data_IF_946987412755
#
_entry.id   IF_946987412755
#
_cell.length_a   1.000
_cell.length_b   1.000
_cell.length_c   1.000
_cell.angle_alpha   90.00
_cell.angle_beta   90.00
_cell.angle_gamma   90.00
#
_symmetry.space_group_name_H-M   'P 1'
#
loop_
_entity.id
_entity.type
_entity.pdbx_description
1 polymer ?
#
# COMPACT_ATOMS: atom_id res chain seq x y z
N UNK A 1 18.03 17.67 -5.62
CA UNK A 1 17.19 16.51 -6.48
C UNK A 1 16.78 15.74 -4.94
N UNK A 2 15.79 16.30 -4.70
CA UNK A 2 14.96 15.59 -3.47
C UNK A 2 13.21 15.87 -3.82
N UNK A 3 13.08 16.26 -4.74
CA UNK A 3 11.49 16.54 -4.85
C UNK A 3 10.65 15.31 -5.87
N UNK A 4 11.59 14.36 -6.56
CA UNK A 4 11.26 13.26 -7.38
C UNK A 4 10.83 11.81 -6.16
N UNK A 5 11.63 12.06 -5.37
CA UNK A 5 11.25 10.53 -4.62
C UNK A 5 10.07 10.54 -3.79
N UNK A 6 9.41 11.89 -3.27
CA UNK A 6 7.61 12.38 -2.67
C UNK A 6 6.92 12.23 -3.54
N UNK A 7 7.25 13.05 -4.78
CA UNK A 7 6.04 13.20 -5.68
C UNK A 7 5.68 11.54 -6.49
N UNK A 8 6.82 10.65 -6.69
CA UNK A 8 7.04 9.79 -7.21
C UNK A 8 6.54 8.31 -5.62
N UNK A 9 6.70 8.81 -4.86
CA UNK A 9 6.23 7.99 -3.34
C UNK A 9 4.72 8.00 -3.63
N UNK A 10 4.30 8.91 -3.84
CA UNK A 10 2.74 9.51 -3.54
C UNK A 10 2.26 8.78 -4.43
N UNK A 11 2.45 8.97 -5.68
CA UNK A 11 1.84 8.41 -7.10
C UNK A 11 1.50 7.08 -7.33
N UNK A 12 2.46 6.17 -6.52
CA UNK A 12 3.10 4.99 -5.93
C UNK A 12 1.99 4.44 -5.62
N UNK A 13 1.68 5.23 -4.24
CA UNK A 13 0.08 4.68 -3.73
C UNK A 13 -0.64 4.96 -4.01
N UNK A 14 -1.29 5.97 -4.93
CA UNK A 14 -2.37 5.77 -5.67
C UNK A 14 -2.32 4.72 -6.44
N UNK A 15 -1.40 4.71 -7.22
CA UNK A 15 -1.24 3.27 -8.32
C UNK A 15 -1.64 1.68 -7.76
N UNK A 16 -0.88 1.45 -6.21
CA UNK A 16 -1.79 0.55 -5.41
C UNK A 16 -3.11 0.38 -4.99
N UNK A 17 -3.46 1.86 -4.39
CA UNK A 17 -4.95 2.06 -3.73
C UNK A 17 -5.66 1.77 -4.98
N UNK A 18 -5.04 1.84 -6.54
CA UNK A 18 -5.79 1.68 -7.68
C UNK A 18 -6.39 0.73 -8.37
N UNK A 19 -5.08 -0.82 -8.01
CA UNK A 19 -5.05 -1.99 -8.09
C UNK A 19 -5.69 -2.79 -7.32
N UNK A 20 -5.47 -2.01 -6.22
CA UNK A 20 -6.56 -2.96 -5.21
C UNK A 20 -8.33 -2.59 -5.09
N UNK A 21 -8.13 -1.18 -5.44
CA UNK A 21 -9.70 -1.01 -5.61
C UNK A 21 -10.57 -1.83 -7.19
N UNK A 22 -9.50 -1.69 -8.16
CA UNK A 22 -9.86 -2.92 -9.42
C UNK A 22 -9.98 -4.98 -8.96
N UNK A 23 -9.04 -4.84 -7.89
CA UNK A 23 -9.32 -6.44 -7.32
C UNK A 23 -10.26 -6.77 -6.70
N UNK A 24 -10.17 -5.83 -5.94
CA UNK A 24 -11.76 -5.79 -5.06
C UNK A 24 -13.39 -5.80 -5.60
N UNK A 25 -13.20 -5.19 -6.84
CA UNK A 25 -14.40 -5.13 -7.93
C UNK A 25 -14.04 -6.32 -8.50
N UNK A 26 -13.34 -6.85 -8.55
CA UNK A 26 -13.34 -8.10 -9.39
C UNK A 26 -13.13 -7.91 -10.91
N UNK A 27 -12.78 -6.67 -11.40
CA UNK A 27 -12.17 -5.97 -12.90
C UNK A 27 -11.24 -6.85 -12.98
N UNK A 28 -10.00 -7.16 -12.60
CA UNK A 28 -8.75 -7.61 -12.74
C UNK A 28 -8.46 -8.80 -11.73
N UNK A 29 -7.85 -9.73 -11.87
CA UNK A 29 -7.20 -10.51 -10.82
C UNK A 29 -5.91 -10.51 -11.10
N UNK A 30 -5.01 -10.78 -9.66
CA UNK A 30 -3.98 -10.66 -9.64
C UNK A 30 -2.87 -11.15 -10.08
N UNK A 31 -3.53 -12.68 -10.27
CA UNK A 31 -2.79 -13.23 -11.37
C UNK A 31 -2.66 -12.81 -13.38
N UNK A 32 -3.34 -11.74 -13.11
CA UNK A 32 -3.37 -11.03 -14.68
C UNK A 32 -2.31 -9.95 -14.74
N UNK A 33 -1.45 -9.90 -13.22
CA UNK A 33 -0.47 -8.93 -13.38
C UNK A 33 0.86 -9.66 -14.06
N UNK A 34 1.82 -9.27 -14.47
CA UNK A 34 3.12 -9.87 -14.74
C UNK A 34 4.06 -10.52 -13.50
N UNK A 35 4.48 -11.60 -13.42
CA UNK A 35 4.92 -11.50 -11.85
C UNK A 35 5.98 -10.47 -10.95
N UNK A 36 7.05 -10.12 -11.82
CA UNK A 36 7.36 -8.62 -11.29
C UNK A 36 6.40 -7.63 -10.30
N UNK A 37 5.16 -7.69 -11.06
CA UNK A 37 4.37 -6.70 -10.37
C UNK A 37 3.61 -7.25 -8.89
N UNK A 38 3.16 -8.76 -9.52
CA UNK A 38 2.26 -9.05 -8.20
C UNK A 38 3.45 -9.01 -6.63
N UNK A 39 4.90 -9.69 -7.06
CA UNK A 39 5.69 -10.02 -5.94
C UNK A 39 5.94 -7.93 -5.36
N UNK A 40 6.10 -6.84 -6.07
CA UNK A 40 5.93 -6.07 -5.68
C UNK A 40 4.49 -5.27 -4.84
N UNK A 41 3.83 -6.02 -5.42
CA UNK A 41 2.45 -5.49 -4.38
C UNK A 41 2.51 -6.32 -2.95
N UNK A 42 2.68 -7.68 -3.47
CA UNK A 42 2.84 -8.28 -2.01
C UNK A 42 3.44 -7.86 -1.17
N UNK A 43 4.86 -7.39 -1.25
CA UNK A 43 5.52 -6.68 -0.39
C UNK A 43 5.04 -5.22 -0.20
N UNK A 44 5.18 -4.67 -0.69
CA UNK A 44 4.24 -3.37 -0.44
C UNK A 44 3.24 -3.31 0.57
N UNK A 45 2.43 -4.22 0.41
CA UNK A 45 1.24 -4.77 0.91
C UNK A 45 1.68 -5.05 2.45
N UNK A 46 2.39 -6.17 2.84
CA UNK A 46 2.73 -6.13 3.83
C UNK A 46 3.87 -4.90 4.72
N UNK A 47 3.91 -4.69 3.85
CA UNK A 47 5.01 -2.68 4.44
C UNK A 47 3.75 -2.10 5.10
N UNK A 48 2.74 -2.05 4.31
CA UNK A 48 1.75 -0.79 4.78
C UNK A 48 0.83 -1.44 5.73
N UNK A 49 0.72 -2.78 5.91
CA UNK A 49 0.11 -3.89 7.17
C UNK A 49 1.00 -3.69 8.53
N UNK A 50 2.23 -3.50 8.42
CA UNK A 50 2.99 -3.04 9.31
C UNK A 50 3.48 -1.88 10.23
N UNK A 51 3.46 -0.91 8.89
CA UNK A 51 3.36 0.39 9.60
C UNK A 51 1.96 0.84 10.02
N UNK A 52 0.96 0.28 9.27
CA UNK A 52 -0.42 0.93 9.75
C UNK A 52 -0.63 -0.02 11.48
N UNK A 53 -0.59 -1.29 11.32
CA UNK A 53 -1.09 -1.93 12.91
C UNK A 53 0.18 -1.28 14.07
N UNK A 54 1.20 -0.73 13.52
CA UNK A 54 1.99 0.22 14.40
C UNK A 54 1.90 1.56 15.03
N UNK A 55 1.13 2.04 13.84
CA UNK A 55 0.12 3.24 14.40
C UNK A 55 -0.89 3.01 14.91
N UNK A 56 -1.48 2.55 14.41
CA UNK A 56 -2.77 1.62 15.35
C UNK A 56 -2.26 1.66 16.61
N UNK A 57 -1.68 0.68 17.04
CA UNK A 57 -1.30 0.56 18.52
C UNK A 57 -0.66 1.98 19.14
N UNK A 58 0.00 2.82 18.50
CA UNK A 58 0.46 4.07 19.09
C UNK A 58 -0.57 5.09 19.43
N UNK A 59 -1.43 4.84 18.49
CA UNK A 59 -2.64 5.85 18.31
C UNK A 59 -3.60 5.27 19.63
N UNK A 60 -3.80 3.90 20.52
CA UNK A 60 -4.60 3.50 20.91
C UNK A 60 -4.39 3.97 22.44
N UNK A 61 -2.89 4.20 22.52
CA UNK A 61 -2.27 4.74 23.61
C UNK A 61 -2.33 6.45 24.38
N UNK A 62 -2.98 7.21 23.47
CA UNK A 62 -3.35 8.66 23.65
C UNK A 62 -4.78 9.04 23.96
N UNK A 63 -5.36 7.29 24.13
CA UNK A 63 -7.14 7.62 24.66
C UNK A 63 -7.58 6.97 25.69
N UNK A 64 -6.17 6.90 26.59
CA UNK A 64 -6.32 6.40 28.03
C UNK A 64 -5.55 7.53 29.00
N UNK A 65 -5.91 8.94 28.80
CA UNK A 65 -5.89 9.80 30.46
C UNK A 65 -6.95 10.59 30.15
#
# INVERSE_FOLDING_TARGET
MRGFDEADANFVRVLEDSIDTLITNNVIRHTDLPPAAQKKLMLRKGLRSRISGALDFMGTDERLL
#
